data_IF_734439501730
#
_entry.id   IF_734439501730
#
_cell.length_a   1.000
_cell.length_b   1.000
_cell.length_c   1.000
_cell.angle_alpha   90.00
_cell.angle_beta   90.00
_cell.angle_gamma   90.00
#
_symmetry.space_group_name_H-M   'P 1'
#
loop_
_entity.id
_entity.type
_entity.pdbx_description
1 polymer ?
#
# COMPACT_ATOMS: atom_id res chain seq x y z
N UNK A 1 -36.09 2.75 56.40
CA UNK A 1 -35.03 2.39 55.50
C UNK A 1 -35.64 2.28 53.82
N UNK A 2 -34.88 3.38 53.27
CA UNK A 2 -34.91 3.34 51.78
C UNK A 2 -33.41 3.59 51.15
N UNK A 3 -33.12 1.97 50.53
CA UNK A 3 -32.19 2.19 50.01
C UNK A 3 -32.00 2.52 48.89
N UNK A 4 -31.74 4.39 48.37
CA UNK A 4 -30.93 4.43 47.57
C UNK A 4 -30.86 3.71 46.63
N UNK A 5 -30.84 3.46 45.10
CA UNK A 5 -29.92 2.46 44.39
C UNK A 5 -28.90 3.58 43.57
N UNK A 6 -28.07 3.04 43.57
CA UNK A 6 -26.67 3.53 43.04
C UNK A 6 -26.86 2.90 41.94
N UNK A 7 -27.26 3.78 40.53
CA UNK A 7 -27.16 2.85 39.48
C UNK A 7 -26.59 4.39 38.20
N UNK A 8 -25.80 4.45 38.91
CA UNK A 8 -24.38 4.81 38.06
C UNK A 8 -23.37 3.65 37.50
N UNK A 9 -23.97 3.12 36.56
CA UNK A 9 -23.03 2.38 35.85
C UNK A 9 -22.80 2.40 34.37
N UNK A 10 -21.52 2.93 34.41
CA UNK A 10 -20.50 2.84 32.28
C UNK A 10 -21.37 2.91 31.82
N UNK A 11 -21.69 4.43 31.14
CA UNK A 11 -22.43 5.10 30.15
C UNK A 11 -21.30 5.65 29.02
N UNK A 12 -19.82 6.03 29.96
CA UNK A 12 -18.92 7.10 29.39
C UNK A 12 -18.32 5.87 27.98
N UNK A 13 -18.21 4.42 27.77
CA UNK A 13 -17.55 3.53 27.09
C UNK A 13 -17.58 4.26 25.55
N UNK A 14 -16.47 4.81 24.93
CA UNK A 14 -16.79 5.44 23.41
C UNK A 14 -16.94 3.86 22.88
N UNK A 15 -17.77 4.28 21.47
CA UNK A 15 -18.18 3.26 20.75
C UNK A 15 -17.01 2.33 20.43
N UNK A 16 -17.21 0.89 20.32
CA UNK A 16 -16.27 0.12 19.23
C UNK A 16 -16.21 0.28 17.99
N UNK A 17 -15.13 1.13 17.22
CA UNK A 17 -15.69 1.25 15.72
C UNK A 17 -14.50 0.10 14.85
N UNK A 18 -14.90 -0.27 14.10
CA UNK A 18 -14.53 -1.03 12.92
C UNK A 18 -13.80 -0.40 11.98
N UNK A 19 -12.71 -1.30 11.48
CA UNK A 19 -11.73 -0.80 10.33
C UNK A 19 -12.68 -0.28 8.79
N UNK A 20 -13.57 -1.66 8.73
CA UNK A 20 -14.00 -1.92 7.32
C UNK A 20 -15.69 -0.83 7.97
N UNK A 21 -16.32 -0.73 8.37
CA UNK A 21 -17.23 0.38 8.22
C UNK A 21 -16.73 1.93 7.96
N UNK A 22 -15.88 2.40 9.37
CA UNK A 22 -15.45 3.27 8.82
C UNK A 22 -14.69 3.63 7.52
N UNK A 23 -13.84 2.78 6.92
CA UNK A 23 -12.79 3.12 5.87
C UNK A 23 -14.34 2.94 4.27
N UNK A 24 -15.24 2.25 4.20
CA UNK A 24 -16.16 3.01 3.94
C UNK A 24 -17.02 3.76 3.67
N UNK A 25 -17.14 4.97 4.80
CA UNK A 25 -18.16 5.90 4.95
C UNK A 25 -16.94 7.05 4.91
N UNK A 26 -15.95 7.12 4.68
CA UNK A 26 -14.55 7.81 4.45
C UNK A 26 -14.08 7.57 3.00
N UNK A 27 -14.21 6.64 1.90
CA UNK A 27 -13.77 6.49 0.98
C UNK A 27 -14.81 6.52 -0.20
N UNK A 28 -16.19 5.92 0.71
CA UNK A 28 -17.23 5.92 -0.49
C UNK A 28 -17.31 4.39 -1.19
N UNK A 29 -16.30 3.32 -0.61
CA UNK A 29 -16.27 2.05 -1.40
C UNK A 29 -17.21 1.09 -0.67
N UNK A 30 -18.31 0.88 -1.45
CA UNK A 30 -19.16 0.08 -0.91
C UNK A 30 -19.36 -1.59 -0.91
N UNK A 31 -18.05 -1.79 -0.53
CA UNK A 31 -17.70 -3.29 0.21
C UNK A 31 -17.51 -3.62 1.53
N UNK A 32 -18.35 -5.08 1.78
CA UNK A 32 -18.70 -5.50 3.37
C UNK A 32 -17.71 -6.54 3.28
N UNK A 33 -18.35 -7.17 4.91
CA UNK A 33 -17.62 -8.27 5.16
C UNK A 33 -16.10 -8.11 6.02
N UNK A 34 -15.21 -9.00 6.28
CA UNK A 34 -13.94 -9.05 6.64
C UNK A 34 -13.33 -8.27 5.57
N UNK A 35 -12.21 -7.49 6.37
CA UNK A 35 -11.04 -6.70 5.31
C UNK A 35 -10.01 -7.64 4.62
N UNK A 36 -9.56 -8.56 5.01
CA UNK A 36 -8.80 -9.86 3.98
C UNK A 36 -10.12 -9.71 2.42
N UNK A 37 -11.01 -9.79 2.77
CA UNK A 37 -11.82 -10.30 1.62
C UNK A 37 -11.89 -8.98 0.73
N UNK A 38 -11.75 -7.44 0.77
CA UNK A 38 -12.02 -6.26 0.35
C UNK A 38 -11.24 -6.76 -1.37
N UNK A 39 -10.04 -6.85 -1.08
CA UNK A 39 -9.03 -7.30 -2.27
C UNK A 39 -9.76 -7.67 -3.54
N UNK A 40 -10.30 -9.28 -3.33
CA UNK A 40 -10.41 -9.79 -4.19
C UNK A 40 -12.09 -9.28 -4.35
N UNK A 41 -12.84 -9.03 -3.32
CA UNK A 41 -14.47 -7.99 -3.97
C UNK A 41 -13.84 -7.10 -4.46
N UNK A 42 -12.94 -6.73 -4.73
CA UNK A 42 -13.30 -5.50 -5.41
C UNK A 42 -12.55 -5.51 -7.26
N UNK A 43 -12.26 -6.58 -6.89
CA UNK A 43 -11.83 -6.85 -8.59
C UNK A 43 -12.97 -7.08 -9.33
N UNK A 44 -12.57 -5.85 -10.90
CA UNK A 44 -14.15 -5.90 -11.53
C UNK A 44 -14.80 -5.41 -11.03
N UNK A 45 -15.11 -4.78 -9.65
CA UNK A 45 -15.98 -3.70 -9.22
C UNK A 45 -15.40 -2.40 -9.08
N UNK A 46 -14.24 -2.29 -8.68
CA UNK A 46 -13.41 -1.18 -8.54
C UNK A 46 -11.95 -1.46 -9.07
N UNK A 47 -11.36 0.11 -9.70
CA UNK A 47 -10.11 -0.09 -9.85
C UNK A 47 -9.19 -0.44 -8.89
N UNK A 48 -7.95 -1.11 -8.62
CA UNK A 48 -7.00 -1.63 -8.00
C UNK A 48 -5.69 -0.88 -8.57
N UNK A 49 -5.06 -0.94 -7.80
CA UNK A 49 -2.98 -0.39 -8.11
C UNK A 49 -2.26 -0.33 -6.96
N UNK A 50 -1.03 0.19 -6.88
CA UNK A 50 0.24 -0.08 -6.30
C UNK A 50 0.51 1.16 -5.99
N UNK A 51 -0.41 1.90 -6.47
CA UNK A 51 -0.19 3.54 -5.73
C UNK A 51 -1.21 4.23 -5.12
N UNK A 52 -0.61 5.56 -4.54
CA UNK A 52 -1.46 6.08 -3.36
C UNK A 52 -2.25 6.82 -4.04
N UNK A 53 -3.86 6.95 -4.07
CA UNK A 53 -4.61 8.12 -4.00
C UNK A 53 -5.38 8.61 -3.48
N UNK A 54 -5.66 9.91 -3.06
CA UNK A 54 -6.53 10.47 -1.86
C UNK A 54 -7.82 9.85 -2.09
N UNK A 55 -8.14 9.12 -0.86
CA UNK A 55 -9.51 8.70 -1.03
C UNK A 55 -9.67 7.09 -1.10
N UNK A 56 -8.24 6.68 -1.42
CA UNK A 56 -8.24 5.00 -2.13
C UNK A 56 -8.19 4.67 -0.94
N UNK A 57 -8.20 3.58 -0.64
CA UNK A 57 -8.23 2.17 0.84
C UNK A 57 -7.00 1.24 0.41
N UNK A 58 -6.07 1.70 1.37
CA UNK A 58 -4.89 0.63 1.53
C UNK A 58 -5.77 -0.18 2.16
N UNK A 59 -5.24 -1.47 1.32
CA UNK A 59 -5.61 -2.91 1.47
C UNK A 59 -4.79 -3.98 2.43
N UNK A 60 -4.70 -4.27 3.40
CA UNK A 60 -3.72 -5.01 4.31
C UNK A 60 -3.87 -6.70 4.18
N UNK A 61 -2.84 -7.26 4.04
CA UNK A 61 -2.54 -8.80 4.09
C UNK A 61 -2.69 -9.18 5.72
N UNK A 62 -3.89 -10.18 5.78
CA UNK A 62 -3.26 -10.88 7.07
C UNK A 62 -1.57 -10.81 7.59
N UNK A 63 -1.57 -10.87 8.63
CA UNK A 63 -0.38 -11.02 8.70
C UNK A 63 -0.08 -11.18 10.48
N UNK A 64 0.62 -11.78 10.97
CA UNK A 64 0.88 -11.89 12.74
C UNK A 64 -0.49 -12.16 13.28
N UNK A 65 -0.65 -11.51 14.51
CA UNK A 65 -2.11 -11.08 15.03
C UNK A 65 -3.09 -10.43 14.21
N UNK A 66 -2.73 -9.94 13.28
CA UNK A 66 -3.74 -9.10 12.37
C UNK A 66 -4.96 -9.89 11.29
N UNK A 67 -5.07 -11.31 11.73
CA UNK A 67 -6.38 -12.20 11.09
C UNK A 67 -6.75 -11.61 10.19
N UNK A 68 -8.00 -11.14 10.15
CA UNK A 68 -9.04 -10.38 9.55
C UNK A 68 -8.34 -9.46 8.31
N UNK A 69 -7.11 -9.21 8.72
CA UNK A 69 -6.76 -8.07 7.43
C UNK A 69 -6.90 -6.47 8.27
N UNK A 70 -6.69 -5.77 7.45
CA UNK A 70 -6.78 -4.79 7.62
C UNK A 70 -7.32 -3.22 6.53
N UNK A 71 -8.11 -2.29 6.49
CA UNK A 71 -8.31 -1.28 5.60
C UNK A 71 -7.84 -0.03 5.98
N UNK A 72 -8.08 1.04 5.61
CA UNK A 72 -7.36 2.21 5.97
C UNK A 72 -7.64 3.23 4.58
N UNK A 73 -8.03 4.23 4.75
CA UNK A 73 -8.20 5.12 3.46
C UNK A 73 -7.11 6.39 3.51
N UNK A 74 -6.28 6.53 2.20
CA UNK A 74 -5.40 8.12 2.31
C UNK A 74 -6.30 9.28 2.46
N UNK A 75 -6.06 9.91 3.27
CA UNK A 75 -6.59 11.18 3.31
C UNK A 75 -5.28 12.53 3.39
N UNK A 76 -4.00 11.62 3.09
CA UNK A 76 -3.37 12.69 2.08
C UNK A 76 -1.77 11.79 1.84
N UNK A 77 -1.17 12.15 0.40
CA UNK A 77 0.04 11.96 0.15
C UNK A 77 0.94 12.82 -0.05
N UNK A 78 1.87 12.61 0.85
CA UNK A 78 2.52 13.68 1.28
C UNK A 78 4.36 13.41 0.63
N UNK A 79 4.78 12.70 0.19
CA UNK A 79 5.85 12.25 -0.46
C UNK A 79 5.71 11.12 -1.29
N UNK A 80 7.12 10.65 -1.83
CA UNK A 80 6.31 9.87 -3.16
C UNK A 80 6.51 7.80 -1.62
N UNK A 81 6.83 7.85 -0.73
CA UNK A 81 6.71 6.78 -0.07
C UNK A 81 6.18 7.18 1.71
N UNK A 82 5.45 7.93 1.63
CA UNK A 82 4.64 8.80 2.90
C UNK A 82 3.30 8.74 2.78
N UNK A 83 2.46 8.52 3.17
CA UNK A 83 0.55 9.05 3.25
C UNK A 83 0.27 9.14 4.60
N UNK A 84 -0.67 10.09 4.56
CA UNK A 84 -1.35 9.84 5.83
C UNK A 84 -2.79 9.27 5.80
N UNK A 85 -3.36 8.53 6.31
CA UNK A 85 -4.32 7.41 6.69
C UNK A 85 -5.46 7.93 7.75
N UNK A 86 -6.49 7.26 7.06
CA UNK A 86 -7.75 7.21 8.66
C UNK A 86 -8.16 6.09 8.66
N UNK A 87 -8.14 5.45 9.92
CA UNK A 87 -8.75 4.30 9.90
C UNK A 87 -9.29 4.07 11.15
N UNK A 88 -10.29 3.03 11.65
CA UNK A 88 -9.99 2.49 13.26
C UNK A 88 -9.75 1.24 13.13
N UNK A 89 -10.00 0.81 14.71
CA UNK A 89 -9.20 -0.32 15.41
C UNK A 89 -8.04 -0.62 15.44
N UNK A 90 -6.96 -0.04 14.98
CA UNK A 90 -5.39 -0.26 14.33
C UNK A 90 -4.58 -0.08 15.47
N UNK A 91 -4.56 0.62 16.37
CA UNK A 91 -3.39 0.68 17.91
C UNK A 91 -5.08 0.80 19.52
N UNK A 92 -3.90 0.15 20.30
CA UNK A 92 -4.90 0.64 21.22
C UNK A 92 -3.86 1.90 21.76
N UNK A 93 -5.32 2.78 22.04
CA UNK A 93 -5.33 4.35 21.99
C UNK A 93 -5.79 4.26 24.17
N UNK A 94 -4.96 5.09 24.96
CA UNK A 94 -5.91 4.67 26.85
C UNK A 94 -6.30 3.34 26.93
N UNK A 95 -5.34 2.18 26.62
CA UNK A 95 -4.70 0.66 26.88
C UNK A 95 -6.33 -0.07 26.02
N UNK A 96 -7.13 0.83 24.99
CA UNK A 96 -8.43 0.26 24.52
C UNK A 96 -8.24 0.40 22.88
N UNK A 97 -8.76 -0.96 21.92
CA UNK A 97 -8.72 -0.84 20.47
C UNK A 97 -10.32 -0.07 20.53
N UNK A 98 -10.56 -0.32 18.64
CA UNK A 98 -11.80 -0.02 18.24
C UNK A 98 -11.99 1.62 18.12
N UNK A 99 -10.75 2.61 18.09
CA UNK A 99 -11.12 3.82 18.12
C UNK A 99 -10.69 4.35 16.63
N UNK A 100 -11.03 5.74 16.50
CA UNK A 100 -11.00 6.13 15.05
C UNK A 100 -9.09 6.71 15.00
N UNK A 101 -8.28 6.97 14.24
CA UNK A 101 -7.25 7.19 14.37
C UNK A 101 -7.11 8.26 12.54
N UNK A 102 -6.96 9.54 12.61
CA UNK A 102 -6.72 10.64 11.59
C UNK A 102 -6.15 11.18 11.09
N UNK A 103 -5.32 10.93 10.11
CA UNK A 103 -4.30 11.40 9.51
C UNK A 103 -2.78 11.04 10.19
N UNK A 104 -3.16 9.65 10.64
CA UNK A 104 -1.83 8.67 10.94
C UNK A 104 -0.87 8.62 10.10
N UNK A 105 0.55 8.08 10.14
CA UNK A 105 1.55 8.55 9.17
C UNK A 105 2.05 6.97 9.25
N UNK A 106 1.48 6.74 7.56
CA UNK A 106 2.13 5.23 6.90
C UNK A 106 3.68 5.43 5.93
N UNK A 107 4.50 4.86 5.84
CA UNK A 107 5.44 4.75 5.36
C UNK A 107 6.03 3.39 4.23
N UNK A 108 5.91 3.49 3.01
CA UNK A 108 6.32 3.03 2.39
C UNK A 108 7.36 2.21 2.54
N UNK A 109 8.19 0.81 3.15
CA UNK A 109 9.56 0.97 3.62
C UNK A 109 9.77 -0.67 2.15
N UNK A 110 8.98 -0.97 1.83
CA UNK A 110 9.26 -1.89 0.12
C UNK A 110 10.09 -1.51 -0.23
N UNK A 111 11.85 -2.33 -1.04
CA UNK A 111 12.53 -2.21 -1.45
C UNK A 111 12.16 -1.73 -2.32
N UNK A 112 11.59 -1.97 -3.35
CA UNK A 112 11.29 -1.15 -4.63
C UNK A 112 10.29 -0.20 -4.62
N UNK A 113 9.74 0.71 -3.61
CA UNK A 113 9.01 1.78 -3.90
C UNK A 113 7.57 1.50 -4.22
N UNK A 114 7.29 0.08 -3.79
CA UNK A 114 6.14 -0.37 -4.69
C UNK A 114 4.78 -0.49 -3.99
N UNK A 115 4.77 0.16 -2.35
CA UNK A 115 3.79 0.08 -1.69
C UNK A 115 3.06 -1.33 -1.08
N UNK A 116 4.48 -2.34 -1.54
CA UNK A 116 3.82 -3.78 -1.18
C UNK A 116 4.20 -4.02 0.94
N UNK A 117 5.22 -3.10 1.26
CA UNK A 117 5.21 -3.56 2.75
C UNK A 117 5.43 -1.64 3.37
N UNK A 118 4.48 -1.89 3.91
CA UNK A 118 4.62 -0.28 5.02
C UNK A 118 4.49 -0.39 6.50
N UNK A 119 5.11 0.64 7.07
CA UNK A 119 5.20 0.82 8.56
C UNK A 119 3.89 2.33 8.50
N UNK A 120 3.44 2.11 9.90
CA UNK A 120 1.70 2.63 10.39
C UNK A 120 2.46 3.03 11.62
N UNK A 121 1.87 4.37 11.82
CA UNK A 121 2.21 4.94 13.23
C UNK A 121 1.25 4.44 14.24
N UNK A 122 1.85 4.01 15.12
CA UNK A 122 1.37 3.07 16.55
C UNK A 122 1.30 4.23 17.93
N UNK A 123 0.07 4.20 17.96
CA UNK A 123 0.04 5.65 19.19
C UNK A 123 0.95 4.72 20.80
N UNK A 124 1.23 3.13 21.15
CA UNK A 124 1.21 2.96 21.85
C UNK A 124 2.96 3.61 22.39
N UNK A 125 3.37 3.55 21.14
CA UNK A 125 4.75 3.83 21.57
C UNK A 125 5.44 5.47 20.95
N UNK A 126 4.47 6.40 20.38
CA UNK A 126 4.17 7.90 19.61
C UNK A 126 4.89 7.50 18.68
N UNK A 127 5.15 6.61 17.77
CA UNK A 127 5.50 6.21 16.81
C UNK A 127 5.30 5.83 15.01
N UNK A 128 6.25 5.86 14.41
CA UNK A 128 5.89 4.66 13.93
C UNK A 128 6.35 3.15 14.15
N UNK A 129 5.42 2.31 13.90
CA UNK A 129 5.42 0.72 14.42
C UNK A 129 6.71 0.31 13.75
N UNK A 130 7.25 -0.77 14.34
CA UNK A 130 8.28 -1.24 13.83
C UNK A 130 8.08 -2.62 12.74
N UNK A 131 6.93 -3.20 12.89
CA UNK A 131 6.65 -4.13 12.08
C UNK A 131 6.33 -3.77 10.41
N UNK A 132 6.71 -4.65 9.80
CA UNK A 132 6.69 -4.04 7.98
C UNK A 132 5.04 -5.01 8.28
N UNK A 133 4.29 -3.88 7.73
CA UNK A 133 2.85 -4.45 7.69
C UNK A 133 2.85 -4.81 5.77
N UNK A 134 2.40 -5.99 5.51
CA UNK A 134 2.16 -6.58 4.00
C UNK A 134 1.10 -5.83 3.40
N UNK A 135 0.98 -5.41 2.36
CA UNK A 135 -0.15 -4.69 1.59
C UNK A 135 -0.58 -5.10 0.35
N UNK A 136 -1.90 -5.45 0.20
CA UNK A 136 -2.19 -5.56 -1.24
C UNK A 136 -1.95 -4.82 -2.65
N UNK A 137 -2.85 -3.37 -2.04
CA UNK A 137 -2.35 -2.59 -2.87
C UNK A 137 -3.53 -1.37 -2.14
N UNK A 138 -3.76 -0.59 -3.40
CA UNK A 138 -5.20 0.78 -3.45
C UNK A 138 -5.95 0.04 -3.92
N UNK A 139 -7.46 0.58 -3.30
CA UNK A 139 -8.61 0.74 -3.89
C UNK A 139 -9.54 1.86 -4.54
N UNK A 140 -9.47 1.66 -5.63
CA UNK A 140 -9.89 2.94 -5.55
C UNK A 140 -11.35 3.02 -5.80
N UNK A 141 -12.12 4.50 -5.38
CA UNK A 141 -13.51 4.85 -5.69
C UNK A 141 -13.75 4.95 -6.88
N UNK A 142 -13.39 4.41 -8.13
CA UNK A 142 -13.60 4.37 -9.37
C UNK A 142 -13.58 2.80 -10.41
N UNK A 143 -14.67 2.94 -11.57
CA UNK A 143 -14.81 1.83 -12.01
C UNK A 143 -13.32 1.04 -12.75
N UNK A 144 -13.40 0.15 -12.64
CA UNK A 144 -12.24 -0.51 -13.43
C UNK A 144 -12.11 -0.08 -14.62
N UNK A 145 -10.91 0.54 -15.75
CA UNK A 145 -10.36 0.63 -17.06
C UNK A 145 -10.68 -0.74 -18.06
N UNK A 146 -11.57 -0.23 -18.60
CA UNK A 146 -11.88 -1.49 -20.16
C UNK A 146 -10.88 -2.57 -20.12
N UNK A 147 -9.81 -2.16 -20.22
CA UNK A 147 -8.60 -3.09 -20.35
C UNK A 147 -8.06 -3.63 -19.02
N UNK A 148 -8.46 -3.31 -18.27
CA UNK A 148 -8.54 -4.37 -16.07
C UNK A 148 -9.45 -5.44 -16.31
N UNK A 149 -10.99 -4.92 -17.15
CA UNK A 149 -12.00 -6.08 -16.76
C UNK A 149 -11.52 -6.97 -17.85
N UNK A 150 -11.43 -6.53 -18.79
CA UNK A 150 -10.09 -7.85 -19.83
C UNK A 150 -9.42 -8.71 -19.16
N UNK A 151 -8.23 -7.96 -18.33
CA UNK A 151 -7.97 -8.73 -17.47
C UNK A 151 -8.24 -9.85 -16.61
N UNK A 152 -8.83 -9.14 -15.90
CA UNK A 152 -9.88 -9.83 -15.15
C UNK A 152 -10.81 -10.89 -15.05
N UNK A 153 -11.56 -10.90 -16.90
CA UNK A 153 -12.62 -11.89 -17.43
C UNK A 153 -11.74 -13.19 -17.92
N UNK A 154 -10.03 -13.02 -18.17
CA UNK A 154 -9.39 -13.72 -19.30
C UNK A 154 -8.69 -14.46 -17.55
N UNK A 155 -8.58 -14.07 -16.27
CA UNK A 155 -7.93 -15.11 -15.31
C UNK A 155 -8.99 -15.43 -14.53
N UNK A 156 -10.41 -14.86 -14.63
CA UNK A 156 -11.46 -15.90 -14.38
C UNK A 156 -11.76 -17.07 -15.00
N UNK A 157 -11.71 -17.03 -16.36
CA UNK A 157 -11.47 -18.14 -16.94
C UNK A 157 -10.63 -19.44 -17.25
N UNK A 158 -9.74 -18.64 -16.32
CA UNK A 158 -8.99 -19.98 -16.41
C UNK A 158 -8.52 -20.77 -14.75
N UNK A 159 -9.64 -20.44 -14.06
CA UNK A 159 -9.61 -21.21 -12.97
C UNK A 159 -10.67 -22.24 -12.64
N UNK A 160 -10.51 -23.56 -13.32
CA UNK A 160 -11.25 -24.59 -13.36
C UNK A 160 -11.00 -25.32 -12.08
N UNK A 161 -12.12 -26.06 -11.16
CA UNK A 161 -11.59 -26.43 -10.18
C UNK A 161 -10.75 -28.19 -10.03
N UNK A 162 -9.92 -28.53 -9.48
CA UNK A 162 -9.04 -29.50 -9.63
C UNK A 162 -9.48 -30.68 -9.23
N UNK A 163 -10.19 -31.48 -10.21
CA UNK A 163 -10.61 -33.04 -9.81
C UNK A 163 -9.81 -33.33 -8.87
N UNK A 164 -9.70 -34.31 -7.70
CA UNK A 164 -9.16 -34.72 -6.98
C UNK A 164 -9.56 -36.27 -7.46
N UNK A 165 -8.29 -37.05 -7.78
CA UNK A 165 -8.01 -38.86 -8.45
C UNK A 165 -7.59 -39.59 -7.07
N UNK A 166 -8.75 -40.33 -6.90
CA UNK A 166 -8.82 -41.10 -5.79
C UNK A 166 -7.84 -42.43 -6.28
N UNK A 167 -6.62 -42.46 -5.54
CA UNK A 167 -5.89 -43.43 -5.81
C UNK A 167 -5.92 -44.89 -5.71
N UNK A 168 -6.35 -45.82 -6.38
CA UNK A 168 -6.23 -47.17 -5.79
C UNK A 168 -4.48 -47.78 -6.60
N UNK A 169 -4.46 -48.36 -5.23
CA UNK A 169 -3.74 -49.51 -5.24
C UNK A 169 -3.15 -50.96 -5.72
N UNK A 170 -1.97 -51.03 -6.38
CA UNK A 170 -1.85 -52.43 -6.91
C UNK A 170 0.02 -52.09 -6.66
N UNK A 171 0.54 -53.77 -6.22
CA UNK A 171 1.54 -54.02 -7.24
C UNK A 171 1.56 -55.37 -6.90
N UNK A 172 2.77 -56.46 -7.37
CA UNK A 172 3.14 -56.62 -8.75
C UNK A 172 3.25 -58.49 -9.50
N UNK A 173 3.89 -58.36 -10.43
CA UNK A 173 4.46 -59.55 -10.99
C UNK A 173 5.22 -59.50 -12.28
N UNK A 174 5.99 -60.35 -11.61
CA UNK A 174 7.47 -60.96 -12.77
C UNK A 174 7.37 -61.09 -14.50
N UNK A 175 7.60 -61.57 -14.86
CA UNK A 175 8.32 -62.56 -16.20
C UNK A 175 8.51 -61.59 -17.08
N UNK A 176 9.64 -62.14 -17.37
CA UNK A 176 10.84 -61.64 -18.78
C UNK A 176 10.68 -62.93 -19.53
N UNK A 177 11.80 -63.15 -21.32
CA UNK A 177 12.43 -62.08 -21.61
C UNK A 177 12.33 -62.41 -23.41
N UNK A 178 13.06 -61.68 -24.10
CA UNK A 178 13.17 -62.02 -25.28
C UNK A 178 13.87 -60.81 -26.41
N UNK A 179 15.28 -61.22 -26.60
CA UNK A 179 15.90 -60.26 -27.81
C UNK A 179 16.49 -59.02 -27.97
N UNK A 180 17.82 -59.07 -28.23
CA UNK A 180 18.80 -58.79 -28.56
C UNK A 180 19.00 -56.80 -29.55
N UNK A 181 20.27 -56.56 -29.34
CA UNK A 181 20.53 -55.15 -29.33
C UNK A 181 21.29 -55.36 -31.09
N UNK A 182 21.84 -54.24 -31.07
CA UNK A 182 22.31 -52.73 -30.54
C UNK A 182 22.27 -51.70 -31.42
N UNK A 183 22.23 -50.17 -31.26
CA UNK A 183 22.23 -49.06 -31.50
C UNK A 183 23.15 -47.83 -31.16
N UNK A 184 23.96 -47.49 -31.50
CA UNK A 184 25.13 -46.69 -30.82
C UNK A 184 24.94 -45.29 -30.45
N UNK A 185 24.73 -44.33 -29.48
CA UNK A 185 25.72 -43.10 -29.38
C UNK A 185 25.91 -42.35 -27.45
N UNK A 186 26.59 -42.14 -27.15
CA UNK A 186 27.88 -41.76 -27.01
C UNK A 186 27.41 -39.87 -26.60
N UNK A 187 28.51 -39.70 -25.53
CA UNK A 187 28.67 -37.94 -25.62
C UNK A 187 27.83 -37.58 -24.43
N UNK A 188 27.71 -37.64 -23.24
CA UNK A 188 28.71 -36.37 -22.14
C UNK A 188 28.33 -35.38 -22.13
N UNK A 189 27.92 -34.95 -20.30
CA UNK A 189 27.56 -34.04 -20.00
C UNK A 189 28.92 -33.01 -20.21
N UNK A 190 29.09 -32.18 -20.78
CA UNK A 190 30.35 -31.59 -20.48
C UNK A 190 30.19 -30.41 -19.40
N UNK A 191 31.64 -30.19 -18.81
CA UNK A 191 31.52 -29.31 -17.59
C UNK A 191 32.30 -27.72 -18.56
N UNK A 192 31.52 -27.20 -18.90
CA UNK A 192 31.45 -26.00 -19.42
C UNK A 192 30.21 -25.26 -19.50
N UNK A 193 29.29 -25.12 -18.17
CA UNK A 193 28.30 -24.44 -18.62
C UNK A 193 27.98 -22.75 -17.77
N UNK A 194 29.37 -22.74 -17.48
CA UNK A 194 29.52 -21.04 -16.89
C UNK A 194 30.95 -20.53 -17.51
N UNK A 195 30.89 -20.62 -18.87
CA UNK A 195 31.76 -19.35 -19.61
C UNK A 195 30.84 -18.44 -20.49
N UNK A 196 30.72 -16.91 -20.42
CA UNK A 196 30.19 -16.22 -20.91
C UNK A 196 29.11 -14.88 -20.51
N UNK A 197 28.81 -14.68 -19.09
CA UNK A 197 27.98 -13.54 -19.14
C UNK A 197 29.25 -12.12 -19.20
N UNK A 198 29.27 -11.82 -20.00
CA UNK A 198 30.40 -10.35 -19.80
C UNK A 198 29.12 -9.71 -19.63
N UNK A 199 29.52 -8.27 -18.29
CA UNK A 199 28.98 -7.34 -17.91
C UNK A 199 28.45 -6.10 -19.31
N UNK A 200 27.84 -6.21 -19.88
CA UNK A 200 27.56 -5.00 -20.79
C UNK A 200 27.64 -3.73 -19.76
N UNK A 201 28.71 -3.00 -19.27
CA UNK A 201 28.66 -1.36 -18.76
C UNK A 201 29.20 -0.84 -19.90
N UNK A 202 28.78 -0.16 -20.72
CA UNK A 202 29.70 0.64 -21.40
C UNK A 202 28.76 1.96 -22.06
N UNK A 203 28.77 3.09 -21.53
CA UNK A 203 28.06 4.50 -21.44
C UNK A 203 28.55 4.97 -22.72
N UNK A 204 27.35 5.50 -23.23
CA UNK A 204 27.39 6.86 -24.63
C UNK A 204 27.26 7.75 -23.88
N UNK A 205 28.41 9.05 -23.74
CA UNK A 205 28.53 10.63 -23.84
C UNK A 205 28.37 10.77 -25.22
N UNK A 206 27.99 11.95 -25.86
CA UNK A 206 28.34 13.23 -25.97
C UNK A 206 27.13 13.81 -27.44
N UNK A 207 27.71 14.80 -27.66
CA UNK A 207 28.00 16.40 -26.83
C UNK A 207 26.87 17.28 -26.90
N UNK A 208 27.21 18.50 -25.86
CA UNK A 208 26.79 19.88 -26.26
C UNK A 208 26.67 20.14 -26.72
N UNK A 209 25.83 21.34 -27.53
CA UNK A 209 25.38 22.35 -28.47
C UNK A 209 25.95 23.67 -27.83
N UNK A 210 26.48 24.17 -28.53
CA UNK A 210 27.02 25.70 -27.95
C UNK A 210 26.05 26.57 -28.26
N UNK A 211 26.15 28.08 -27.61
CA UNK A 211 25.41 28.88 -27.72
C UNK A 211 26.12 29.85 -28.68
N UNK A 212 25.30 30.98 -29.47
CA UNK A 212 25.67 32.44 -29.76
C UNK A 212 25.19 33.31 -28.87
N UNK A 213 25.77 34.12 -28.72
CA UNK A 213 25.36 35.32 -27.24
C UNK A 213 25.56 36.40 -28.58
N UNK A 214 24.81 37.78 -28.78
CA UNK A 214 24.76 39.24 -28.78
C UNK A 214 24.18 39.92 -29.09
N UNK A 215 23.48 40.79 -28.26
CA UNK A 215 23.29 42.26 -28.21
C UNK A 215 23.00 43.06 -29.89
N UNK A 216 21.96 44.25 -29.08
CA UNK A 216 21.47 44.97 -28.39
C UNK A 216 20.56 46.09 -28.48
N UNK A 217 20.26 47.13 -28.10
CA UNK A 217 19.18 48.00 -27.75
C UNK A 217 17.96 48.06 -27.75
N UNK A 218 17.13 48.45 -26.34
CA UNK A 218 16.96 49.79 -26.07
C UNK A 218 15.95 50.41 -26.17
N UNK A 219 14.68 50.62 -25.75
CA UNK A 219 14.45 51.62 -25.38
C UNK A 219 13.11 51.43 -24.10
N UNK A 220 13.95 52.52 -22.81
CA UNK A 220 13.11 53.28 -22.24
C UNK A 220 11.64 52.96 -21.21
N UNK A 221 12.35 52.89 -19.48
CA UNK A 221 11.03 52.69 -18.70
C UNK A 221 10.15 54.70 -18.73
N UNK A 222 9.33 55.10 -17.61
CA UNK A 222 9.66 54.73 -16.03
C UNK A 222 8.31 54.17 -15.32
N UNK A 223 8.89 53.53 -14.44
CA UNK A 223 9.19 53.44 -13.27
C UNK A 223 8.20 54.23 -12.15
N UNK A 224 7.26 53.30 -11.19
CA UNK A 224 6.87 53.99 -9.87
C UNK A 224 6.68 53.08 -8.82
N UNK A 225 6.59 53.63 -7.48
CA UNK A 225 6.86 52.31 -6.51
C UNK A 225 6.67 53.72 -5.36
N UNK A 226 6.13 52.76 -4.38
CA UNK A 226 5.05 51.87 -3.49
C UNK A 226 4.63 52.41 -2.28
N UNK A 227 3.39 51.86 -1.99
CA UNK A 227 2.87 52.56 -1.10
C UNK A 227 2.74 51.16 0.01
N UNK A 228 3.05 51.74 1.30
CA UNK A 228 3.10 50.79 2.57
C UNK A 228 1.87 50.71 3.26
N UNK A 229 1.19 49.34 3.74
CA UNK A 229 0.41 49.41 4.58
C UNK A 229 0.63 48.27 5.08
N UNK A 230 1.56 48.42 6.23
CA UNK A 230 0.54 47.61 7.63
C UNK A 230 0.45 46.33 7.83
N UNK A 231 0.68 45.58 8.28
CA UNK A 231 0.44 44.26 9.06
C UNK A 231 -0.95 44.05 10.40
N UNK A 232 -2.11 43.49 9.89
CA UNK A 232 -2.81 43.53 11.08
C UNK A 232 -2.81 41.61 11.64
N UNK A 233 -2.64 41.68 12.66
CA UNK A 233 -2.57 40.32 13.44
C UNK A 233 -3.77 40.26 13.95
N UNK A 234 -4.43 38.67 13.68
CA UNK A 234 -4.99 38.19 14.39
C UNK A 234 -4.55 36.39 14.58
N UNK A 235 -4.33 36.49 15.28
CA UNK A 235 -4.86 35.59 16.07
C UNK A 235 -5.77 34.85 16.01
N UNK A 236 -6.25 33.51 16.41
CA UNK A 236 -5.12 32.43 17.28
C UNK A 236 -6.41 31.23 17.34
N UNK A 237 -5.92 30.24 17.01
CA UNK A 237 -6.77 28.85 17.43
C UNK A 237 -5.36 27.58 17.42
N UNK A 238 -4.80 27.82 18.81
CA UNK A 238 -3.80 26.76 19.47
C UNK A 238 -4.25 26.03 19.82
N UNK A 239 -4.62 24.49 18.86
CA UNK A 239 -4.78 23.45 19.56
C UNK A 239 -4.63 22.32 18.48
N UNK A 240 -3.71 21.67 18.21
CA UNK A 240 -2.80 20.57 16.99
C UNK A 240 -2.29 19.37 17.92
N UNK A 241 -2.09 18.92 18.56
CA UNK A 241 -1.19 18.31 19.22
C UNK A 241 0.05 17.82 18.69
N UNK A 242 -0.16 17.42 17.18
CA UNK A 242 0.65 16.68 16.22
C UNK A 242 1.27 17.66 15.07
N UNK A 243 0.98 19.00 15.19
CA UNK A 243 2.07 19.98 13.99
C UNK A 243 3.42 20.01 14.48
N UNK A 244 3.46 19.96 15.62
CA UNK A 244 4.60 20.56 16.43
C UNK A 244 5.96 19.85 16.68
N UNK A 245 6.50 18.33 15.68
CA UNK A 245 7.03 17.62 15.50
C UNK A 245 8.06 17.89 14.60
N UNK A 246 7.82 18.20 13.57
CA UNK A 246 8.26 18.59 12.19
C UNK A 246 9.28 19.91 11.75
N UNK A 247 8.74 20.84 12.67
CA UNK A 247 9.89 22.04 12.73
C UNK A 247 10.69 22.55 13.39
N UNK A 248 11.65 21.28 14.13
CA UNK A 248 12.59 21.46 15.17
C UNK A 248 13.96 20.02 14.52
N UNK A 249 14.13 20.24 13.13
CA UNK A 249 15.48 19.92 12.90
C UNK A 249 16.14 20.99 11.53
N UNK A 250 15.75 22.04 11.25
CA UNK A 250 16.91 22.69 10.63
C UNK A 250 16.96 23.89 11.30
N UNK A 251 18.36 23.98 11.78
CA UNK A 251 19.51 24.60 12.40
C UNK A 251 20.88 23.98 13.20
#
# INVERSE_FOLDING_TARGET
MTRQQDADGDSDALPYLQCVPYARQVSGIGIYGDALTWWDQAAGRYARGRQPRVGAVMSFRPYGGMELGHVAAVSRIIDSRTVLLRHANWSPINGRRGQIEKDVRAVDVSPENDWSEVRVWYAPIADLGTTRWPVNGFIYNEKPRKNERLTVLASAGAAAPARVPLMARAEPARGAPGRSAPGRSEGGIGADFLKGIVSESRAAQTPASRRPARQNLATSAPRTAPARTTSTRLAGSDSDPIGRIIAARMR
#
